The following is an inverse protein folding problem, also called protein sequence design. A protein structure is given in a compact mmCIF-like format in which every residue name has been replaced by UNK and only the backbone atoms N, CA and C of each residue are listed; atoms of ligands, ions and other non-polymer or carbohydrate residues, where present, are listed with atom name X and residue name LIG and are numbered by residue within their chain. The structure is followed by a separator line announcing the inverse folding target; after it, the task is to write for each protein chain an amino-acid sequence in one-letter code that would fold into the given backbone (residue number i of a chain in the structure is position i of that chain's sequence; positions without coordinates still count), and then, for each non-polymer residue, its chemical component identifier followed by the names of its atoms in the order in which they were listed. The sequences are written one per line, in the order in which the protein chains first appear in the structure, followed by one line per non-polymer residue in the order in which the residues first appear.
data_IF_703285484705
#
_entry.id   IF_703285484705
#
_cell.length_a   1.000
_cell.length_b   1.000
_cell.length_c   1.000
_cell.angle_alpha   90.00
_cell.angle_beta   90.00
_cell.angle_gamma   90.00
#
_symmetry.space_group_name_H-M   'P 1'
#
loop_
_entity.id
_entity.type
_entity.pdbx_description
1 polymer ?
#
# COMPACT_ATOMS: atom_id res chain seq x y z
N UNK A 1 -9.09 33.85 28.77
CA UNK A 1 -10.06 32.94 29.43
C UNK A 1 -10.50 32.17 28.57
N UNK A 2 -9.94 30.66 28.07
CA UNK A 2 -9.97 29.49 29.25
C UNK A 2 -11.21 28.29 28.70
N UNK A 3 -11.72 28.94 27.90
CA UNK A 3 -13.06 27.44 27.52
C UNK A 3 -12.80 26.71 26.18
N UNK A 4 -11.86 27.09 25.39
CA UNK A 4 -11.47 26.15 24.42
C UNK A 4 -10.70 24.83 24.56
N UNK A 5 -9.48 25.66 25.21
CA UNK A 5 -8.63 24.85 25.58
C UNK A 5 -8.36 23.55 26.43
N UNK A 6 -10.15 23.84 27.81
CA UNK A 6 -10.36 23.72 28.86
C UNK A 6 -11.40 22.24 27.52
N UNK A 7 -11.69 22.19 26.78
CA UNK A 7 -12.52 20.92 26.14
C UNK A 7 -11.52 20.01 25.70
N UNK A 8 -10.54 20.79 24.99
CA UNK A 8 -9.46 19.64 24.68
C UNK A 8 -8.72 18.95 25.41
N UNK A 9 -8.58 19.80 26.32
CA UNK A 9 -7.34 18.92 27.74
C UNK A 9 -8.43 18.21 28.24
N UNK A 10 -9.79 18.47 28.17
CA UNK A 10 -10.69 17.73 29.39
C UNK A 10 -10.81 16.41 29.00
N UNK A 11 -10.93 16.07 27.48
CA UNK A 11 -11.16 15.01 26.47
C UNK A 11 -9.57 14.09 26.07
N UNK A 12 -8.78 14.60 26.86
CA UNK A 12 -7.52 14.12 26.72
C UNK A 12 -6.94 13.27 28.05
N UNK A 13 -7.97 13.76 29.25
CA UNK A 13 -7.96 12.56 30.34
C UNK A 13 -8.65 11.83 30.94
N UNK A 14 -9.98 11.67 30.09
CA UNK A 14 -10.93 10.94 30.00
C UNK A 14 -11.35 10.18 28.94
N UNK A 15 -10.38 8.86 28.23
CA UNK A 15 -11.03 7.87 28.22
C UNK A 15 -9.60 6.70 27.40
N UNK A 16 -9.44 6.18 28.94
CA UNK A 16 -8.96 4.72 28.84
C UNK A 16 -9.75 3.28 28.14
N UNK A 17 -10.96 3.68 27.65
CA UNK A 17 -11.28 2.97 26.34
C UNK A 17 -11.12 3.34 24.88
N UNK A 18 -10.39 2.63 24.41
CA UNK A 18 -10.45 3.08 23.10
C UNK A 18 -11.78 3.03 21.90
N UNK A 19 -12.49 3.80 21.78
CA UNK A 19 -13.75 3.89 21.26
C UNK A 19 -13.63 2.34 20.27
N UNK A 20 -15.23 1.51 20.49
CA UNK A 20 -14.77 0.19 20.34
C UNK A 20 -14.43 0.24 18.69
N UNK A 21 -14.00 -0.62 18.51
CA UNK A 21 -13.29 -1.15 17.12
C UNK A 21 -14.59 -1.43 16.28
N UNK A 22 -15.20 -0.52 15.39
CA UNK A 22 -16.19 -1.42 14.82
C UNK A 22 -16.34 -3.16 14.22
N UNK A 23 -16.81 -3.88 14.81
CA UNK A 23 -16.28 -5.20 14.21
C UNK A 23 -18.00 -6.03 13.71
N UNK A 24 -18.71 -4.85 13.61
CA UNK A 24 -20.02 -5.52 12.99
C UNK A 24 -20.10 -5.04 11.26
N UNK A 25 -20.62 -5.24 10.10
CA UNK A 25 -20.53 -5.10 8.98
C UNK A 25 -21.75 -3.47 8.49
N UNK A 26 -22.55 -3.35 9.80
CA UNK A 26 -23.53 -2.31 10.13
C UNK A 26 -22.42 -1.08 10.38
N UNK A 27 -22.01 -1.40 11.75
CA UNK A 27 -21.26 -0.23 12.36
C UNK A 27 -20.05 -0.18 11.03
N UNK A 28 -19.88 -0.33 10.56
CA UNK A 28 -18.45 -0.25 9.35
C UNK A 28 -19.32 0.93 8.64
N UNK A 29 -20.32 0.21 7.87
CA UNK A 29 -20.99 1.07 7.13
C UNK A 29 -21.28 2.31 7.07
N UNK A 30 -21.51 2.40 8.76
CA UNK A 30 -22.15 3.82 9.72
C UNK A 30 -21.07 4.91 9.35
N UNK A 31 -19.97 4.15 10.11
CA UNK A 31 -18.63 5.26 10.06
C UNK A 31 -18.42 5.70 8.87
N UNK A 32 -18.09 4.62 7.83
CA UNK A 32 -17.86 4.79 6.19
C UNK A 32 -18.57 5.98 5.23
N UNK A 33 -20.10 5.66 5.91
CA UNK A 33 -21.11 6.78 6.14
C UNK A 33 -21.01 8.61 6.65
N UNK A 34 -20.44 8.33 7.61
CA UNK A 34 -20.19 9.25 8.61
C UNK A 34 -18.73 10.03 7.80
N UNK A 35 -18.04 9.43 7.47
CA UNK A 35 -16.35 9.81 6.57
C UNK A 35 -16.88 10.46 5.11
N UNK A 36 -17.86 9.48 4.33
CA UNK A 36 -18.91 10.20 3.30
C UNK A 36 -19.23 11.56 2.98
N UNK A 37 -20.53 11.83 4.09
CA UNK A 37 -20.83 13.24 4.65
C UNK A 37 -19.51 14.00 5.08
N UNK A 38 -18.74 13.94 5.81
CA UNK A 38 -17.59 14.83 6.06
C UNK A 38 -16.98 15.11 4.69
N UNK A 39 -16.89 14.16 3.55
CA UNK A 39 -16.29 14.70 2.39
C UNK A 39 -17.01 15.28 1.38
N UNK A 40 -18.28 16.06 1.45
CA UNK A 40 -19.47 16.27 0.61
C UNK A 40 -20.62 15.56 0.28
N UNK A 41 -20.70 14.32 0.43
CA UNK A 41 -21.52 13.15 0.24
C UNK A 41 -22.07 12.58 0.08
N UNK A 42 -23.52 12.42 -0.49
CA UNK A 42 -24.71 12.23 -0.10
C UNK A 42 -24.36 10.31 0.52
N UNK A 43 -24.86 10.19 2.35
CA UNK A 43 -24.59 8.87 2.74
C UNK A 43 -25.22 7.98 2.34
N UNK A 44 -26.51 8.15 1.96
CA UNK A 44 -27.71 7.65 1.62
C UNK A 44 -26.90 6.52 0.29
N UNK A 45 -26.80 7.83 -0.63
CA UNK A 45 -26.38 6.78 -2.24
C UNK A 45 -25.38 6.29 -2.56
N UNK A 46 -24.46 6.86 -1.82
CA UNK A 46 -22.79 6.19 -1.59
C UNK A 46 -23.24 5.03 -0.87
N UNK A 47 -23.76 5.09 0.21
CA UNK A 47 -23.69 3.33 1.01
C UNK A 47 -24.54 2.49 -0.19
N UNK A 48 -25.40 2.56 -0.56
CA UNK A 48 -26.16 1.79 -1.14
C UNK A 48 -25.50 1.09 -2.60
N UNK A 49 -24.83 1.98 -3.59
CA UNK A 49 -23.28 1.98 -4.21
C UNK A 49 -22.72 0.76 -3.69
N UNK A 50 -21.87 1.54 -2.61
CA UNK A 50 -20.75 0.67 -1.89
C UNK A 50 -21.30 -1.05 -1.35
N UNK A 51 -22.40 -0.98 -1.01
CA UNK A 51 -22.83 -2.27 -0.71
C UNK A 51 -23.11 -3.06 -1.94
N UNK A 52 -23.59 -2.70 -2.81
CA UNK A 52 -23.73 -3.29 -4.63
C UNK A 52 -21.93 -4.02 -4.88
N UNK A 53 -21.59 -2.90 -4.82
CA UNK A 53 -19.92 -3.17 -5.03
C UNK A 53 -19.79 -4.45 -4.14
N UNK A 54 -19.44 -4.26 -2.95
CA UNK A 54 -19.11 -5.65 -1.94
C UNK A 54 -19.68 -6.72 -2.18
N UNK A 55 -21.02 -6.49 -2.74
CA UNK A 55 -21.69 -7.74 -2.61
C UNK A 55 -21.35 -8.39 -3.96
N UNK A 56 -20.47 -8.16 -4.74
CA UNK A 56 -19.60 -8.66 -6.43
C UNK A 56 -18.63 -9.15 -6.12
N UNK A 57 -18.08 -8.74 -4.63
CA UNK A 57 -16.68 -9.05 -4.60
C UNK A 57 -16.68 -10.37 -3.49
N UNK A 58 -15.51 -11.08 -3.74
CA UNK A 58 -15.28 -12.76 -3.54
C UNK A 58 -16.07 -12.71 -2.15
N UNK A 59 -15.20 -11.47 -1.21
CA UNK A 59 -15.15 -11.65 0.18
C UNK A 59 -15.44 -10.18 0.50
N UNK A 60 -16.61 -9.89 0.32
CA UNK A 60 -17.03 -8.98 1.23
C UNK A 60 -16.26 -8.09 2.58
N UNK A 61 -16.86 -9.27 3.28
CA UNK A 61 -16.40 -9.12 4.81
C UNK A 61 -15.30 -8.12 4.81
N UNK A 62 -14.26 -8.73 4.19
CA UNK A 62 -12.89 -8.78 4.22
C UNK A 62 -12.46 -7.30 3.20
N UNK A 63 -13.31 -6.73 2.13
CA UNK A 63 -13.18 -5.67 1.37
C UNK A 63 -13.43 -4.59 1.93
N UNK A 64 -14.61 -4.91 3.22
CA UNK A 64 -15.20 -3.60 3.62
C UNK A 64 -14.19 -3.23 4.84
N UNK A 65 -14.03 -4.26 5.67
CA UNK A 65 -12.69 -4.13 6.85
C UNK A 65 -11.30 -3.59 6.37
N UNK A 66 -10.70 -3.87 5.27
CA UNK A 66 -9.71 -3.45 4.16
C UNK A 66 -9.80 -1.73 4.45
N UNK A 67 -10.89 -1.50 3.53
CA UNK A 67 -11.55 -0.18 2.64
C UNK A 67 -11.80 0.74 4.10
N UNK A 68 -12.15 0.40 5.20
CA UNK A 68 -12.46 1.55 6.28
C UNK A 68 -11.24 1.32 6.63
N UNK A 69 -10.10 0.31 7.19
CA UNK A 69 -8.56 0.48 7.28
C UNK A 69 -7.76 2.10 6.84
N UNK A 70 -8.31 1.66 5.20
CA UNK A 70 -7.51 2.15 4.36
C UNK A 70 -7.82 3.83 4.31
N UNK A 71 -9.28 4.04 4.31
CA UNK A 71 -9.85 4.99 4.46
C UNK A 71 -9.47 5.78 5.85
N UNK A 72 -9.43 5.23 7.63
CA UNK A 72 -8.90 5.81 8.50
C UNK A 72 -7.16 6.28 8.46
N UNK A 73 -6.30 5.32 7.40
CA UNK A 73 -5.08 5.68 7.70
C UNK A 73 -5.02 6.36 6.81
N UNK A 74 -5.66 6.95 5.52
CA UNK A 74 -5.48 7.95 4.41
C UNK A 74 -6.24 9.26 4.69
N UNK A 75 -6.15 9.91 3.72
CA UNK A 75 -6.76 11.35 3.45
C UNK A 75 -8.53 10.94 3.22
N UNK A 76 -8.92 10.27 3.90
CA UNK A 76 -10.47 9.59 3.61
C UNK A 76 -10.96 10.80 2.67
N UNK A 77 -11.39 12.01 2.88
CA UNK A 77 -12.64 12.60 1.94
C UNK A 77 -11.54 13.17 0.74
N UNK A 78 -10.72 12.95 0.35
CA UNK A 78 -10.37 12.53 -0.96
C UNK A 78 -10.63 11.67 -1.41
N UNK A 79 -10.10 10.74 -1.07
CA UNK A 79 -9.88 9.17 -1.45
C UNK A 79 -11.74 8.75 -1.90
N UNK A 80 -12.71 9.63 -0.89
CA UNK A 80 -13.80 9.22 -1.25
C UNK A 80 -14.75 10.43 -2.30
N UNK A 81 -14.07 11.47 -2.64
CA UNK A 81 -14.46 12.21 -3.70
C UNK A 81 -13.69 11.26 -4.80
N UNK A 82 -12.43 10.88 -4.94
CA UNK A 82 -11.60 10.34 -6.28
C UNK A 82 -12.83 9.42 -6.47
N UNK A 83 -13.06 8.43 -5.57
CA UNK A 83 -13.98 6.88 -5.30
C UNK A 83 -15.63 7.54 -6.52
N UNK A 84 -16.03 8.87 -5.45
CA UNK A 84 -17.52 9.54 -6.25
C UNK A 84 -17.16 9.78 -7.35
N UNK A 85 -16.08 10.62 -7.90
CA UNK A 85 -15.99 11.24 -9.27
C UNK A 85 -15.38 10.32 -10.35
N UNK A 86 -14.86 8.97 -9.58
CA UNK A 86 -14.21 7.70 -10.49
C UNK A 86 -14.66 6.32 -9.93
N UNK A 87 -15.84 5.98 -10.50
CA UNK A 87 -16.37 4.85 -9.30
C UNK A 87 -15.12 3.51 -9.20
N UNK A 88 -14.84 3.61 -10.85
CA UNK A 88 -13.57 2.76 -11.10
C UNK A 88 -12.75 2.46 -10.14
N UNK A 89 -12.25 3.07 -9.40
CA UNK A 89 -11.24 3.47 -8.63
C UNK A 89 -11.23 2.78 -7.50
N UNK A 90 -13.15 3.03 -6.85
CA UNK A 90 -13.65 1.90 -5.81
C UNK A 90 -13.36 0.38 -5.94
N UNK A 91 -13.70 -0.05 -7.19
CA UNK A 91 -13.75 -1.05 -7.89
C UNK A 91 -12.56 -1.88 -7.63
N UNK A 92 -11.21 -1.14 -8.15
CA UNK A 92 -9.92 -1.86 -7.92
C UNK A 92 -9.86 -1.91 -6.39
N UNK A 93 -9.86 -0.79 -5.31
CA UNK A 93 -9.74 -0.60 -4.00
C UNK A 93 -10.53 -2.03 -3.56
N UNK A 94 -11.85 -2.42 -3.56
CA UNK A 94 -12.32 -3.41 -3.19
C UNK A 94 -12.06 -4.68 -3.60
N UNK A 95 -11.60 -5.03 -4.77
CA UNK A 95 -10.75 -5.88 -5.88
C UNK A 95 -9.43 -6.44 -4.94
N UNK A 96 -8.81 -5.25 -4.24
CA UNK A 96 -7.66 -5.87 -3.61
C UNK A 96 -7.96 -6.24 -2.68
N UNK A 97 -8.61 -5.63 -1.81
CA UNK A 97 -9.08 -5.36 -0.10
C UNK A 97 -9.87 -7.10 -0.35
N UNK A 98 -10.71 -7.38 -0.85
CA UNK A 98 -11.03 -8.95 -1.02
C UNK A 98 -10.23 -9.46 -0.93
N UNK A 99 -9.68 -9.78 -2.14
CA UNK A 99 -8.60 -10.99 -2.80
C UNK A 99 -7.48 -10.59 -1.66
N UNK A 100 -6.57 -9.60 -1.23
CA UNK A 100 -5.74 -9.71 -0.90
C UNK A 100 -5.30 -8.90 0.83
N UNK A 101 -4.98 -9.93 1.73
CA UNK A 101 -4.75 -9.05 3.11
C UNK A 101 -3.08 -8.64 3.01
N UNK A 102 -2.23 -8.94 2.29
CA UNK A 102 -1.29 -8.50 2.20
C UNK A 102 -0.97 -7.34 1.35
N UNK A 103 -1.58 -7.20 0.20
CA UNK A 103 -1.60 -5.89 -0.35
C UNK A 103 -2.70 -4.79 0.58
N UNK A 104 -3.28 -5.33 0.61
CA UNK A 104 -4.40 -4.42 2.07
C UNK A 104 -3.27 -3.40 2.92
N UNK A 105 -2.27 -3.96 3.28
CA UNK A 105 -1.67 -3.91 4.43
C UNK A 105 -0.70 -3.21 3.56
N UNK A 106 -0.01 -3.54 2.63
CA UNK A 106 0.53 -2.31 2.26
C UNK A 106 0.20 -0.42 1.98
N UNK A 107 -1.42 -0.58 1.26
CA UNK A 107 -2.03 0.05 1.29
C UNK A 107 -2.31 0.71 2.66
N UNK A 108 -2.77 0.04 3.90
CA UNK A 108 -3.26 0.83 4.78
C UNK A 108 -2.07 1.54 5.52
N UNK A 109 -0.18 0.60 4.90
CA UNK A 109 0.45 1.41 6.08
C UNK A 109 0.83 3.21 4.70
N UNK A 110 0.71 2.89 3.49
CA UNK A 110 1.24 3.84 2.98
C UNK A 110 -0.24 4.19 1.46
N UNK A 111 -1.11 4.52 2.18
CA UNK A 111 -2.10 5.06 1.43
C UNK A 111 -2.19 5.98 -0.07
N UNK A 112 -1.02 6.84 -0.37
CA UNK A 112 -0.74 7.52 -1.51
C UNK A 112 -0.28 6.00 -2.74
N UNK A 113 0.36 5.06 -2.10
CA UNK A 113 0.93 4.08 -3.31
C UNK A 113 -0.67 3.92 -4.29
N UNK A 114 -2.10 4.17 -3.04
CA UNK A 114 -3.08 3.76 -4.15
C UNK A 114 -3.33 4.93 -5.47
N UNK A 115 -2.41 6.04 -5.28
CA UNK A 115 -3.03 6.99 -6.33
C UNK A 115 -1.74 6.75 -7.43
N UNK A 116 -0.47 6.00 -7.22
CA UNK A 116 0.51 5.80 -8.40
C UNK A 116 0.26 4.64 -8.49
N UNK A 117 -0.40 3.90 -7.91
CA UNK A 117 -0.73 2.32 -8.57
C UNK A 117 -2.11 2.32 -9.70
N UNK A 118 -2.80 3.37 -9.23
CA UNK A 118 -4.08 3.62 -10.27
C UNK A 118 -3.60 4.89 -11.24
N UNK A 119 -2.27 5.08 -11.18
CA UNK A 119 -1.91 5.52 -12.82
C UNK A 119 -1.82 5.10 -13.91
N UNK A 120 -2.20 5.80 -15.15
CA UNK A 120 -2.80 4.68 -16.14
C UNK A 120 -1.45 3.80 -16.32
N UNK A 121 -0.11 4.30 -16.47
CA UNK A 121 1.11 3.55 -16.72
C UNK A 121 1.20 2.32 -15.98
N UNK A 122 1.34 2.25 -14.25
CA UNK A 122 2.19 1.28 -13.78
C UNK A 122 1.18 0.04 -13.57
N UNK A 123 0.01 -0.04 -13.86
CA UNK A 123 -1.07 -1.27 -13.96
C UNK A 123 -0.71 -1.97 -15.30
N UNK A 124 -0.78 -1.13 -16.57
CA UNK A 124 -0.50 -1.85 -17.82
C UNK A 124 0.81 -2.23 -17.93
N UNK A 125 1.67 -1.88 -17.37
CA UNK A 125 3.15 -2.28 -17.64
C UNK A 125 4.05 -3.38 -17.19
N UNK A 126 4.50 -4.12 -17.93
CA UNK A 126 4.97 -5.29 -17.14
C UNK A 126 6.72 -4.68 -17.69
N UNK A 127 7.39 -4.86 -16.43
CA UNK A 127 9.02 -4.29 -16.15
C UNK A 127 9.78 -5.86 -16.21
N UNK A 128 10.77 -5.02 -17.21
CA UNK A 128 11.83 -6.63 -16.99
C UNK A 128 13.09 -6.17 -15.70
N UNK A 129 13.56 -7.20 -15.62
CA UNK A 129 14.95 -7.56 -14.49
C UNK A 129 15.86 -6.21 -14.25
N UNK A 130 16.11 -5.86 -15.46
CA UNK A 130 17.04 -4.56 -15.62
C UNK A 130 16.17 -3.34 -15.67
N UNK A 131 14.92 -3.02 -15.59
CA UNK A 131 14.46 -2.03 -14.68
C UNK A 131 14.31 -1.57 -13.43
N UNK A 132 13.40 -3.28 -13.07
CA UNK A 132 13.86 -3.38 -11.19
C UNK A 132 15.10 -3.42 -10.72
N UNK A 133 15.76 -3.65 -11.64
CA UNK A 133 17.54 -3.38 -10.98
C UNK A 133 17.66 -2.11 -10.95
N UNK A 134 17.74 -1.18 -12.24
CA UNK A 134 17.77 0.29 -12.27
C UNK A 134 17.13 0.91 -11.06
N UNK A 135 15.84 0.66 -10.79
CA UNK A 135 14.66 1.59 -10.21
C UNK A 135 15.37 1.32 -8.53
N UNK A 136 15.85 -0.06 -8.11
CA UNK A 136 16.38 -0.28 -6.97
C UNK A 136 17.35 0.39 -6.62
N UNK A 137 18.30 0.31 -7.37
CA UNK A 137 19.89 1.04 -7.84
C UNK A 137 19.76 2.87 -7.34
N UNK A 138 18.57 3.14 -7.95
CA UNK A 138 18.20 4.85 -7.88
C UNK A 138 17.68 4.96 -6.47
N UNK A 139 16.77 4.13 -6.06
CA UNK A 139 15.98 4.18 -4.79
C UNK A 139 17.17 3.99 -3.20
N UNK A 140 18.46 3.29 -3.67
CA UNK A 140 19.28 3.24 -2.70
C UNK A 140 20.35 4.62 -2.62
N UNK A 141 20.69 5.18 -4.00
CA UNK A 141 21.75 6.40 -3.89
C UNK A 141 21.44 7.41 -3.65
N UNK A 142 19.89 7.46 -3.00
CA UNK A 142 19.50 8.60 -2.30
C UNK A 142 20.05 9.17 -0.89
N UNK A 143 20.73 8.32 -0.24
CA UNK A 143 21.10 7.92 1.49
C UNK A 143 22.44 7.19 1.11
N UNK A 144 23.39 8.00 2.05
CA UNK A 144 24.30 7.68 2.35
C UNK A 144 25.02 6.67 3.00
N UNK A 145 23.87 6.18 4.19
CA UNK A 145 24.21 5.57 5.33
C UNK A 145 23.54 4.21 4.93
N UNK A 146 24.00 2.89 4.98
CA UNK A 146 23.64 1.81 4.42
C UNK A 146 22.28 1.13 5.47
N UNK A 147 21.99 1.70 6.51
CA UNK A 147 20.67 1.16 7.43
C UNK A 147 19.36 2.05 6.14
N UNK A 148 19.70 3.12 5.84
CA UNK A 148 18.77 3.74 5.24
C UNK A 148 18.67 3.56 3.78
N UNK A 149 19.44 2.83 3.26
CA UNK A 149 19.54 2.01 1.92
C UNK A 149 18.66 0.91 2.09
N UNK A 150 19.14 -0.05 2.89
CA UNK A 150 17.87 -1.11 2.79
C UNK A 150 16.62 -0.70 3.35
N UNK A 151 16.50 0.52 4.38
CA UNK A 151 15.33 0.83 4.24
C UNK A 151 14.49 1.40 3.08
N UNK A 152 15.24 2.21 2.25
CA UNK A 152 14.21 2.35 1.48
C UNK A 152 14.25 1.44 0.01
N UNK A 153 15.30 0.32 0.02
CA UNK A 153 15.39 -1.22 -0.38
C UNK A 153 13.77 -1.71 -0.41
N UNK A 154 13.58 -1.74 1.24
CA UNK A 154 12.63 -2.10 1.54
C UNK A 154 11.16 -1.98 1.50
N UNK A 155 11.08 -0.17 1.28
CA UNK A 155 10.14 -0.23 0.46
C UNK A 155 9.54 -0.19 -0.84
N UNK A 156 11.00 0.39 -1.63
CA UNK A 156 10.39 -0.21 -3.31
C UNK A 156 10.29 -1.92 -3.53
N UNK A 157 10.84 -2.81 -2.60
CA UNK A 157 10.35 -4.14 -2.46
C UNK A 157 8.72 -4.08 -2.66
N UNK A 158 8.22 -3.43 -1.53
CA UNK A 158 6.73 -3.66 -1.08
C UNK A 158 6.24 -3.16 -1.91
N UNK A 159 6.20 -1.48 -2.27
CA UNK A 159 6.05 -1.38 -3.31
C UNK A 159 5.89 -2.00 -4.97
N UNK A 160 6.67 -2.46 -5.15
CA UNK A 160 6.44 -3.65 -6.35
C UNK A 160 5.84 -4.53 -6.12
N UNK A 161 5.94 -5.05 -5.25
CA UNK A 161 4.96 -6.30 -4.91
C UNK A 161 3.48 -5.99 -4.90
N UNK A 162 3.47 -4.96 -4.24
CA UNK A 162 1.83 -4.37 -4.39
C UNK A 162 1.26 -4.23 -6.21
N UNK A 163 2.40 -3.59 -6.83
CA UNK A 163 1.89 -3.70 -8.33
C UNK A 163 2.12 -4.44 -9.03
N UNK A 164 2.98 -5.59 -8.73
CA UNK A 164 2.93 -6.81 -9.19
C UNK A 164 1.64 -7.69 -8.82
N UNK A 165 1.10 -8.26 -7.91
CA UNK A 165 0.17 -8.53 -7.04
C UNK A 165 -1.03 -8.30 -7.82
N UNK A 166 -0.87 -6.30 -7.73
CA UNK A 166 -2.20 -6.04 -8.33
C UNK A 166 -2.72 -6.19 -9.34
N UNK A 167 -1.70 -6.52 -10.86
CA UNK A 167 -1.65 -6.64 -12.07
C UNK A 167 -2.39 -8.24 -12.02
N UNK A 168 -2.01 -8.79 -11.44
CA UNK A 168 -2.67 -10.59 -11.32
C UNK A 168 -4.34 -10.70 -10.75
N UNK A 169 -4.06 -9.84 -9.89
CA UNK A 169 -5.56 -9.67 -9.01
C UNK A 169 -6.50 -8.91 -10.26
N UNK A 170 -6.28 -7.63 -11.10
CA UNK A 170 -7.00 -7.06 -11.92
C UNK A 170 -7.16 -7.69 -13.23
N UNK A 171 -6.25 -8.72 -13.64
CA UNK A 171 -5.83 -9.67 -15.02
C UNK A 171 -5.72 -8.67 -15.80
N UNK A 172 -4.32 -7.97 -15.42
CA UNK A 172 -3.65 -7.05 -16.21
C UNK A 172 -1.98 -8.26 -16.46
N UNK A 173 -1.93 -9.33 -15.87
CA UNK A 173 -1.10 -10.21 -16.11
C UNK A 173 -1.14 -11.58 -15.87
N UNK A 174 -1.26 -12.47 -16.49
CA UNK A 174 -0.97 -14.11 -16.11
C UNK A 174 -0.22 -14.80 -15.00
N UNK A 175 -0.27 -15.75 -14.81
CA UNK A 175 0.40 -16.45 -13.62
C UNK A 175 1.75 -16.35 -14.38
N UNK A 176 2.60 -16.63 -15.39
CA UNK A 176 4.09 -16.75 -15.62
C UNK A 176 4.27 -15.40 -15.69
N UNK A 177 3.56 -14.09 -16.61
CA UNK A 177 4.09 -12.91 -16.53
C UNK A 177 4.81 -12.33 -14.60
N UNK A 178 3.55 -13.00 -14.22
CA UNK A 178 3.91 -12.74 -12.24
C UNK A 178 4.85 -13.58 -11.72
N UNK A 179 5.08 -14.72 -12.25
CA UNK A 179 6.04 -15.54 -11.64
C UNK A 179 7.39 -14.97 -12.16
N UNK A 180 7.40 -14.27 -13.11
CA UNK A 180 8.43 -13.82 -14.07
C UNK A 180 9.18 -12.24 -12.95
N UNK A 181 7.71 -11.27 -13.14
CA UNK A 181 8.17 -10.04 -12.53
C UNK A 181 8.59 -10.48 -10.95
N UNK A 182 8.23 -11.33 -10.07
CA UNK A 182 8.23 -11.68 -8.89
C UNK A 182 9.82 -12.08 -8.73
N UNK A 183 10.53 -13.13 -9.34
CA UNK A 183 12.00 -13.02 -10.06
C UNK A 183 12.67 -12.62 -10.17
N UNK A 184 12.42 -11.51 -11.40
CA UNK A 184 13.26 -10.41 -11.95
C UNK A 184 13.18 -9.31 -10.43
N UNK A 185 11.80 -9.16 -9.91
CA UNK A 185 12.18 -8.22 -8.76
C UNK A 185 13.01 -8.49 -7.50
N UNK A 186 13.19 -9.72 -7.42
CA UNK A 186 13.92 -10.67 -6.56
C UNK A 186 15.30 -10.56 -7.09
N UNK A 187 15.92 -10.64 -7.84
CA UNK A 187 17.16 -10.73 -8.20
C UNK A 187 17.89 -9.54 -8.05
N UNK A 188 17.34 -8.55 -8.71
CA UNK A 188 17.12 -7.28 -8.27
C UNK A 188 17.84 -6.70 -7.00
N UNK A 189 16.47 -7.33 -6.15
CA UNK A 189 17.12 -7.04 -4.51
C UNK A 189 18.27 -7.31 -3.88
N UNK A 190 18.62 -8.82 -4.11
CA UNK A 190 19.23 -9.35 -3.92
C UNK A 190 20.99 -9.00 -4.37
N UNK A 191 21.08 -8.37 -5.66
CA UNK A 191 21.98 -8.20 -6.24
C UNK A 191 22.20 -6.56 -5.79
N UNK A 192 21.19 -5.81 -5.56
CA UNK A 192 21.31 -4.47 -4.43
C UNK A 192 22.10 -4.82 -3.14
N UNK A 193 21.63 -5.90 -2.58
CA UNK A 193 22.28 -6.37 -0.90
C UNK A 193 23.21 -6.17 -1.13
N UNK A 194 23.74 -7.52 -2.00
CA UNK A 194 25.11 -7.75 -2.17
C UNK A 194 25.88 -6.55 -2.41
N UNK A 195 25.49 -5.75 -3.31
CA UNK A 195 26.51 -4.89 -3.73
C UNK A 195 26.86 -3.58 -2.44
N UNK A 196 25.77 -3.66 -1.60
CA UNK A 196 25.36 -2.79 -0.72
C UNK A 196 26.14 -3.37 0.38
N UNK A 197 26.32 -4.57 0.87
CA UNK A 197 26.97 -5.05 1.80
C UNK A 197 28.47 -5.53 1.78
N UNK A 198 29.03 -5.56 0.27
CA UNK A 198 30.45 -5.48 -0.34
C UNK A 198 30.65 -3.86 -0.07
N UNK A 199 30.19 -2.90 -0.32
CA UNK A 199 30.71 -1.39 -0.09
C UNK A 199 30.65 -1.32 1.31
N UNK A 200 30.38 -1.85 3.06
CA UNK A 200 30.24 -1.39 3.59
C UNK A 200 31.53 -2.06 4.44
N UNK A 201 32.20 -3.39 3.98
CA UNK A 201 32.50 -4.15 4.27
C UNK A 201 33.98 -3.56 3.92
N UNK A 202 34.23 -2.95 2.42
CA UNK A 202 35.18 -2.28 1.64
C UNK A 202 35.30 -1.02 2.86
N UNK A 203 34.58 -0.68 3.55
CA UNK A 203 34.30 1.40 4.14
C UNK A 203 35.77 0.49 5.12
N UNK A 204 35.00 -0.68 5.79
CA UNK A 204 35.60 -1.08 7.08
C UNK A 204 37.22 -2.04 7.29
N UNK A 205 37.38 -1.96 5.89
CA UNK A 205 39.00 -1.75 5.26
C UNK A 205 39.19 -3.25 4.89
N UNK A 206 38.50 -4.09 4.80
CA UNK A 206 38.25 -5.86 3.96
C UNK A 206 38.69 -5.60 2.73
N UNK A 207 39.63 -6.92 2.43
CA UNK A 207 39.67 -6.59 1.20
C UNK A 207 38.67 -7.44 0.52
N UNK A 208 37.98 -6.52 -0.26
CA UNK A 208 36.63 -7.20 -0.94
C UNK A 208 36.89 -7.94 -2.59
N UNK A 209 37.59 -8.75 -3.17
CA UNK A 209 37.75 -9.43 -4.03
C UNK A 209 36.30 -9.18 -5.07
N UNK A 210 36.64 -8.83 -6.13
CA UNK A 210 35.57 -8.45 -7.06
C UNK A 210 35.11 -9.95 -7.77
N UNK A 211 34.42 -10.34 -7.57
CA UNK A 211 33.80 -11.88 -8.19
C UNK A 211 33.64 -13.34 -7.09
N UNK A 212 33.99 -13.19 -5.77
CA UNK A 212 34.21 -14.17 -5.33
C UNK A 212 32.89 -14.60 -4.07
N UNK A 213 31.81 -13.47 -4.58
CA UNK A 213 30.36 -13.95 -4.11
C UNK A 213 29.35 -14.55 -5.42
N UNK A 214 28.63 -15.69 -5.29
CA UNK A 214 28.07 -15.75 -5.57
C UNK A 214 26.64 -16.11 -4.97
N UNK A 215 25.55 -15.97 -5.14
CA UNK A 215 24.21 -16.36 -4.54
C UNK A 215 23.64 -17.04 -5.69
N UNK A 216 22.90 -18.14 -5.16
CA UNK A 216 22.69 -19.36 -5.80
C UNK A 216 20.87 -19.66 -4.77
N UNK A 217 20.26 -19.22 -6.22
CA UNK A 217 18.79 -19.29 -5.52
C UNK A 217 17.82 -20.41 -6.11
#
# INVERSE_FOLDING_TARGET
MSLFFSTILARMQINEHPEPVPTTERELLQVIGVMAAGAGIAPGGYLELLRKDLRRSPHPRRALNNLHRFLCAGFASSLLRDFQAHPVLQNIAIELFAQSQFLSDILVRQPELFHWLTSTTELKQTKSSGIYLREARETTQLFGRTEKQLDSLKRFQRRELLRIGARQILKEANVDTTSAELAALADAIIEVVVQLGCRDRASEGEIVFENELAVVG
#
